data_IF_750010778991
#
_entry.id   IF_750010778991
#
_cell.length_a   1.000
_cell.length_b   1.000
_cell.length_c   1.000
_cell.angle_alpha   90.00
_cell.angle_beta   90.00
_cell.angle_gamma   90.00
#
_symmetry.space_group_name_H-M   'P 1'
#
loop_
_entity.id
_entity.type
_entity.pdbx_description
1 polymer ?
#
# COMPACT_ATOMS: atom_id res chain seq x y z
N UNK A 1 -56.59 -44.61 4.51
CA UNK A 1 -55.93 -43.45 5.04
C UNK A 1 -54.61 -44.21 5.81
N UNK A 2 -53.63 -44.92 5.08
CA UNK A 2 -52.47 -45.28 6.20
C UNK A 2 -50.91 -45.01 4.96
N UNK A 3 -50.65 -44.40 5.28
CA UNK A 3 -49.01 -44.40 4.35
C UNK A 3 -48.41 -42.25 4.96
N UNK A 4 -49.52 -41.48 5.35
CA UNK A 4 -48.69 -40.17 5.42
C UNK A 4 -48.30 -39.98 6.94
N UNK A 5 -48.15 -40.83 7.85
CA UNK A 5 -47.72 -40.46 8.96
C UNK A 5 -46.38 -40.98 8.89
N UNK A 6 -45.82 -41.92 8.14
CA UNK A 6 -43.99 -42.52 8.06
C UNK A 6 -43.52 -41.26 7.34
N UNK A 7 -44.07 -40.53 6.97
CA UNK A 7 -43.23 -39.32 5.94
C UNK A 7 -43.42 -38.05 6.76
N UNK A 8 -44.35 -37.73 7.69
CA UNK A 8 -44.47 -36.37 8.40
C UNK A 8 -43.03 -36.89 9.60
N UNK A 9 -42.57 -38.08 9.99
CA UNK A 9 -41.75 -37.85 11.24
C UNK A 9 -40.13 -38.44 10.92
N UNK A 10 -40.30 -38.91 9.52
CA UNK A 10 -39.18 -39.21 9.10
C UNK A 10 -38.37 -38.21 8.33
N UNK A 11 -38.91 -37.28 8.02
CA UNK A 11 -38.00 -35.76 7.48
C UNK A 11 -37.12 -35.20 8.23
N UNK A 12 -38.12 -34.98 9.56
CA UNK A 12 -37.34 -33.80 10.50
C UNK A 12 -36.07 -34.80 11.24
N UNK A 13 -35.96 -36.26 11.44
CA UNK A 13 -35.32 -37.45 12.09
C UNK A 13 -33.99 -36.87 10.85
N UNK A 14 -34.47 -37.33 9.77
CA UNK A 14 -33.14 -36.85 8.77
C UNK A 14 -32.66 -35.64 9.06
N UNK A 15 -33.31 -34.87 9.19
CA UNK A 15 -32.52 -33.24 9.12
C UNK A 15 -31.41 -33.05 10.33
N UNK A 16 -31.92 -33.84 11.73
CA UNK A 16 -31.27 -33.99 12.98
C UNK A 16 -30.17 -34.25 12.76
N UNK A 17 -29.55 -35.61 12.01
CA UNK A 17 -28.76 -36.15 11.99
C UNK A 17 -27.57 -35.48 11.12
N UNK A 18 -28.34 -35.06 9.98
CA UNK A 18 -27.50 -33.93 9.15
C UNK A 18 -26.49 -32.85 10.13
N UNK A 19 -27.48 -32.28 10.49
CA UNK A 19 -26.59 -31.31 11.62
C UNK A 19 -25.52 -31.72 12.28
N UNK A 20 -25.75 -32.93 12.85
CA UNK A 20 -24.46 -33.25 14.04
C UNK A 20 -23.34 -33.94 13.49
N UNK A 21 -23.85 -34.24 12.00
CA UNK A 21 -22.26 -34.23 11.37
C UNK A 21 -21.68 -33.40 11.23
N UNK A 22 -22.11 -31.78 10.88
CA UNK A 22 -21.44 -31.12 10.82
C UNK A 22 -20.72 -30.21 11.77
N UNK A 23 -21.43 -30.38 13.20
CA UNK A 23 -20.78 -29.77 14.18
C UNK A 23 -19.77 -31.00 14.69
N UNK A 24 -19.97 -31.82 14.20
CA UNK A 24 -18.39 -33.50 14.36
C UNK A 24 -17.25 -33.14 13.40
N UNK A 25 -18.06 -32.57 12.47
CA UNK A 25 -16.78 -32.27 11.41
C UNK A 25 -16.08 -30.99 11.64
N UNK A 26 -16.72 -30.01 12.01
CA UNK A 26 -16.11 -28.11 12.23
C UNK A 26 -15.26 -28.55 13.72
N UNK A 27 -15.93 -29.61 14.76
CA UNK A 27 -15.03 -30.24 15.88
C UNK A 27 -13.73 -30.82 15.45
N UNK A 28 -13.71 -31.77 14.40
CA UNK A 28 -12.48 -32.39 13.89
C UNK A 28 -11.83 -31.36 13.02
N UNK A 29 -12.12 -30.57 12.61
CA UNK A 29 -11.01 -29.67 11.91
C UNK A 29 -10.78 -28.57 12.74
N UNK A 30 -11.20 -27.95 13.89
CA UNK A 30 -10.64 -27.60 14.75
C UNK A 30 -9.82 -28.01 16.25
N UNK A 31 -9.65 -29.61 15.72
CA UNK A 31 -8.72 -30.54 16.28
C UNK A 31 -7.85 -31.00 15.64
N UNK A 32 -7.71 -30.84 14.31
CA UNK A 32 -6.67 -31.09 13.34
C UNK A 32 -6.45 -29.93 13.07
N UNK A 33 -6.35 -28.58 13.27
CA UNK A 33 -6.21 -27.42 13.02
C UNK A 33 -4.24 -27.39 13.48
N UNK A 34 -3.57 -26.85 12.54
CA UNK A 34 -2.50 -26.57 12.52
C UNK A 34 -2.38 -25.52 13.57
N UNK A 35 -1.14 -25.39 14.44
CA UNK A 35 -0.93 -24.41 15.48
C UNK A 35 -1.19 -23.12 15.39
N UNK A 36 -0.92 -22.80 14.00
CA UNK A 36 -1.16 -21.49 13.59
C UNK A 36 -2.18 -20.83 13.52
N UNK A 37 -3.85 -21.55 14.10
CA UNK A 37 -5.24 -21.37 14.09
C UNK A 37 -5.38 -21.02 15.19
N UNK A 38 -4.53 -21.69 15.85
CA UNK A 38 -4.61 -21.07 17.41
C UNK A 38 -4.55 -19.35 17.98
N UNK A 39 -3.19 -19.37 17.01
CA UNK A 39 -2.52 -17.70 17.17
C UNK A 39 -3.30 -16.99 16.66
N UNK A 40 -3.69 -17.46 15.71
CA UNK A 40 -5.02 -16.35 14.92
C UNK A 40 -6.48 -16.23 15.25
N UNK A 41 -6.62 -17.33 16.14
CA UNK A 41 -8.05 -16.58 17.09
C UNK A 41 -7.65 -16.01 17.93
N UNK A 42 -6.68 -15.71 18.89
CA UNK A 42 -6.05 -14.98 20.01
C UNK A 42 -6.15 -13.39 19.55
N UNK A 43 -5.50 -13.19 18.37
CA UNK A 43 -5.14 -11.83 17.06
C UNK A 43 -6.88 -11.44 17.04
N UNK A 44 -7.42 -12.15 15.93
CA UNK A 44 -9.19 -12.13 15.67
C UNK A 44 -10.06 -12.00 17.03
N UNK A 45 -9.24 -12.29 18.47
CA UNK A 45 -10.69 -11.83 19.71
C UNK A 45 -9.69 -10.45 20.17
N UNK A 46 -8.81 -10.08 19.21
CA UNK A 46 -8.44 -8.56 19.83
C UNK A 46 -7.55 -9.26 21.31
N UNK A 47 -7.36 -10.01 21.85
CA UNK A 47 -6.39 -10.70 23.01
C UNK A 47 -4.90 -9.88 22.78
N UNK A 48 -4.43 -9.03 23.15
CA UNK A 48 -3.36 -8.63 23.12
C UNK A 48 -2.74 -7.68 22.24
N UNK A 49 -4.11 -7.24 21.37
CA UNK A 49 -3.35 -6.18 21.10
C UNK A 49 -3.05 -4.31 22.15
N UNK A 50 -1.99 -3.99 22.18
CA UNK A 50 -2.02 -2.74 22.64
C UNK A 50 -3.21 -1.65 22.59
N UNK A 51 -3.85 -1.58 23.71
CA UNK A 51 -4.97 -0.65 24.45
C UNK A 51 -4.55 0.98 22.86
N UNK A 52 -4.85 1.08 22.02
CA UNK A 52 -4.77 2.80 21.76
C UNK A 52 -4.46 3.67 23.23
N UNK A 53 -4.97 3.21 23.91
CA UNK A 53 -4.86 4.48 25.01
C UNK A 53 -4.14 5.66 24.25
N UNK A 54 -4.72 6.87 24.56
CA UNK A 54 -3.95 8.32 23.56
C UNK A 54 -3.99 8.45 22.16
N UNK A 55 -5.38 8.18 21.91
CA UNK A 55 -6.12 9.24 20.70
C UNK A 55 -6.52 10.22 21.42
N UNK A 56 -5.60 11.50 21.51
CA UNK A 56 -6.29 12.87 21.96
C UNK A 56 -7.21 13.19 21.39
N UNK A 57 -8.33 13.28 22.92
CA UNK A 57 -9.85 13.56 23.04
C UNK A 57 -9.74 15.52 22.34
N UNK A 58 -10.17 15.84 21.39
CA UNK A 58 -10.44 17.41 20.37
C UNK A 58 -11.24 17.41 21.33
N UNK A 59 -11.14 18.77 22.14
CA UNK A 59 -11.99 19.67 23.12
C UNK A 59 -12.92 20.23 21.82
N UNK A 60 -14.40 19.68 22.87
CA UNK A 60 -15.62 20.60 21.90
C UNK A 60 -15.70 21.95 21.25
N UNK A 61 -14.55 22.96 21.91
CA UNK A 61 -14.78 24.26 21.86
C UNK A 61 -13.54 24.20 20.55
N UNK A 62 -12.76 23.11 20.08
CA UNK A 62 -11.30 23.59 19.01
C UNK A 62 -12.00 23.74 17.65
N UNK A 63 -11.91 24.56 17.40
CA UNK A 63 -12.35 25.12 16.14
C UNK A 63 -10.87 24.96 14.88
N UNK A 64 -11.42 23.87 14.51
CA UNK A 64 -10.31 23.21 13.18
C UNK A 64 -10.16 24.53 12.50
N UNK A 65 -8.31 25.03 12.12
CA UNK A 65 -7.55 26.33 11.78
C UNK A 65 -8.21 27.22 12.32
N UNK A 66 -8.20 27.25 13.72
CA UNK A 66 -8.06 28.81 14.55
C UNK A 66 -6.42 28.99 14.86
N UNK A 67 -5.56 28.07 14.66
CA UNK A 67 -4.19 28.52 14.32
C UNK A 67 -3.97 29.04 12.71
N UNK A 68 -4.11 28.62 12.33
CA UNK A 68 -4.05 29.25 10.78
C UNK A 68 -3.68 30.62 10.58
N UNK A 69 -3.70 31.73 11.45
CA UNK A 69 -3.15 33.23 11.05
C UNK A 69 -1.85 32.89 11.93
N UNK A 70 -1.66 32.65 13.37
CA UNK A 70 -0.24 32.26 13.73
C UNK A 70 0.45 31.77 12.86
N UNK A 71 0.18 30.60 12.02
CA UNK A 71 0.61 29.69 11.24
C UNK A 71 1.05 30.64 10.40
N UNK A 72 0.21 31.65 9.18
CA UNK A 72 0.67 32.54 8.96
C UNK A 72 1.40 33.75 9.07
N UNK A 73 1.73 33.82 10.26
CA UNK A 73 2.75 35.05 10.94
C UNK A 73 3.86 34.05 10.58
N UNK A 74 4.34 32.85 11.40
CA UNK A 74 5.36 32.19 11.35
C UNK A 74 6.19 32.18 9.95
N UNK A 75 4.89 31.50 8.95
CA UNK A 75 5.30 31.52 7.47
C UNK A 75 5.67 32.39 6.80
N UNK A 76 5.43 33.75 7.50
CA UNK A 76 5.96 34.56 6.83
C UNK A 76 7.21 34.98 7.29
N UNK A 77 7.41 34.83 8.37
CA UNK A 77 8.76 34.89 9.40
C UNK A 77 9.71 34.30 8.67
N UNK A 78 9.60 32.78 8.08
CA UNK A 78 9.90 31.56 7.84
C UNK A 78 10.81 31.83 6.08
N UNK A 79 9.70 32.55 5.77
CA UNK A 79 10.21 33.02 4.12
C UNK A 79 10.97 34.28 3.83
N UNK A 80 10.54 34.88 4.99
CA UNK A 80 11.95 36.39 5.21
C UNK A 80 13.45 35.69 5.20
N UNK A 81 13.36 34.96 6.74
CA UNK A 81 14.19 34.19 6.85
C UNK A 81 14.98 33.43 5.86
N UNK A 82 14.02 32.43 4.93
CA UNK A 82 14.71 31.77 3.64
C UNK A 82 15.44 32.89 2.40
N UNK A 83 14.35 34.30 2.25
CA UNK A 83 14.60 35.06 1.54
C UNK A 83 15.83 35.80 1.50
N UNK A 84 16.13 35.82 3.06
CA UNK A 84 17.40 36.61 3.26
C UNK A 84 18.83 35.50 3.10
N UNK A 85 18.71 34.52 3.30
CA UNK A 85 19.50 33.48 3.35
C UNK A 85 20.78 33.82 2.07
N UNK A 86 21.97 33.79 1.74
CA UNK A 86 23.13 33.93 0.69
C UNK A 86 22.98 32.82 0.30
N UNK A 87 22.58 31.33 0.55
CA UNK A 87 22.44 30.09 0.08
C UNK A 87 21.02 29.78 -0.64
N UNK A 88 19.86 30.52 -0.45
CA UNK A 88 18.46 30.73 -1.14
C UNK A 88 18.97 31.62 -2.65
N UNK A 89 19.89 32.39 -2.45
CA UNK A 89 20.62 33.38 -3.54
C UNK A 89 20.31 32.60 -5.02
N UNK A 90 19.75 32.04 -5.59
CA UNK A 90 19.89 31.81 -7.34
C UNK A 90 21.27 32.31 -7.74
N UNK A 91 21.96 31.41 -8.00
CA UNK A 91 23.05 31.73 -9.13
C UNK A 91 22.80 32.19 -10.19
N UNK A 92 23.38 33.54 -10.31
CA UNK A 92 23.08 33.88 -11.58
C UNK A 92 23.55 33.45 -12.79
N UNK A 93 24.46 32.30 -12.91
CA UNK A 93 24.87 31.84 -13.77
C UNK A 93 24.52 30.08 -13.36
N UNK A 94 23.65 29.89 -12.89
CA UNK A 94 23.38 28.19 -12.65
C UNK A 94 23.13 27.47 -13.73
N UNK A 95 22.68 28.14 -15.08
CA UNK A 95 22.81 26.81 -15.95
C UNK A 95 23.95 26.98 -16.35
N UNK A 96 24.67 27.84 -16.92
CA UNK A 96 26.28 27.93 -17.57
C UNK A 96 26.71 26.74 -16.51
N UNK A 97 26.76 27.10 -15.18
CA UNK A 97 27.92 26.69 -14.68
C UNK A 97 27.24 25.11 -14.20
N UNK A 98 26.00 24.58 -14.40
CA UNK A 98 25.61 23.19 -14.34
C UNK A 98 26.26 22.72 -15.83
N UNK A 99 26.11 23.61 -16.91
CA UNK A 99 26.14 23.32 -17.97
C UNK A 99 28.20 22.96 -18.44
N UNK A 100 28.59 23.34 -17.63
CA UNK A 100 30.00 23.06 -17.48
C UNK A 100 30.28 21.80 -16.51
N UNK A 101 29.85 21.39 -15.04
CA UNK A 101 30.26 20.80 -14.42
C UNK A 101 29.47 19.78 -15.11
N UNK A 102 28.16 19.50 -16.12
CA UNK A 102 27.87 18.35 -16.93
C UNK A 102 29.09 18.50 -17.90
N UNK A 103 29.96 19.23 -18.05
CA UNK A 103 30.81 18.68 -19.26
C UNK A 103 32.06 18.48 -19.26
N UNK A 104 33.00 18.65 -18.00
CA UNK A 104 33.60 18.42 -17.12
C UNK A 104 33.32 16.71 -17.03
N UNK A 105 32.42 16.30 -16.36
CA UNK A 105 31.26 15.02 -15.88
C UNK A 105 32.06 14.34 -16.80
N UNK A 106 31.41 14.54 -18.39
CA UNK A 106 31.70 13.99 -19.32
C UNK A 106 32.66 13.51 -20.16
N UNK A 107 33.66 14.89 -19.84
CA UNK A 107 35.06 14.78 -20.03
C UNK A 107 35.65 13.46 -19.32
N UNK A 108 35.23 13.37 -18.14
CA UNK A 108 36.08 12.60 -16.92
C UNK A 108 36.33 11.00 -17.56
N UNK A 109 34.93 10.84 -18.09
CA UNK A 109 34.79 9.59 -18.81
C UNK A 109 35.49 9.09 -19.75
N UNK A 110 36.49 7.64 -19.93
CA UNK A 110 37.17 7.59 -20.97
C UNK A 110 36.74 7.78 -22.16
N UNK A 111 37.11 6.89 -23.32
CA UNK A 111 36.22 6.38 -24.40
C UNK A 111 34.94 5.95 -24.10
N UNK A 112 33.88 5.80 -24.78
CA UNK A 112 32.65 4.90 -24.48
C UNK A 112 33.38 3.93 -24.61
N UNK A 113 32.59 2.87 -23.89
CA UNK A 113 32.18 0.88 -24.61
C UNK A 113 32.14 1.46 -25.63
N UNK A 114 32.88 0.26 -26.19
CA UNK A 114 32.17 0.05 -27.21
C UNK A 114 30.98 -0.80 -27.41
N UNK A 115 29.89 -0.79 -28.54
CA UNK A 115 29.11 -1.10 -28.75
C UNK A 115 28.76 -2.56 -27.74
N UNK A 116 27.98 -2.68 -27.51
CA UNK A 116 27.39 -3.97 -26.68
C UNK A 116 27.16 -4.89 -27.78
N UNK A 117 28.03 -5.69 -28.13
CA UNK A 117 27.37 -6.94 -29.20
C UNK A 117 26.80 -8.32 -28.37
N UNK A 118 26.68 -8.42 -26.66
CA UNK A 118 26.47 -9.23 -26.27
C UNK A 118 24.83 -9.48 -26.37
N UNK A 119 24.16 -8.57 -26.81
CA UNK A 119 22.48 -9.21 -27.44
C UNK A 119 22.40 -8.08 -28.45
N UNK A 120 21.59 -8.93 -29.66
CA UNK A 120 21.15 -8.76 -30.44
C UNK A 120 19.79 -8.01 -30.71
N UNK A 121 20.15 -6.95 -31.23
CA UNK A 121 18.47 -6.65 -31.29
C UNK A 121 17.21 -7.05 -31.01
N UNK A 122 17.01 -8.27 -31.57
CA UNK A 122 16.48 -9.20 -31.17
C UNK A 122 15.88 -9.12 -29.56
N UNK A 123 17.14 -9.30 -29.05
CA UNK A 123 17.16 -9.91 -27.06
C UNK A 123 16.56 -8.74 -26.87
N UNK A 124 16.86 -7.29 -27.84
CA UNK A 124 16.97 -5.55 -26.93
C UNK A 124 15.25 -5.98 -27.16
N UNK A 125 15.06 -6.05 -28.50
CA UNK A 125 13.24 -5.83 -28.15
C UNK A 125 12.46 -6.80 -27.39
N UNK A 126 12.68 -7.87 -26.92
CA UNK A 126 12.29 -8.67 -25.87
C UNK A 126 12.46 -8.43 -25.05
N UNK A 127 13.46 -7.89 -24.25
CA UNK A 127 13.78 -7.11 -23.04
C UNK A 127 12.84 -5.98 -23.15
N UNK A 128 12.64 -4.99 -23.72
CA UNK A 128 11.96 -3.83 -24.33
C UNK A 128 10.50 -4.33 -24.03
N UNK A 129 9.77 -5.04 -24.47
CA UNK A 129 8.80 -5.23 -24.47
C UNK A 129 8.10 -6.42 -23.00
N UNK A 130 8.81 -6.77 -22.32
CA UNK A 130 8.80 -7.15 -21.31
C UNK A 130 8.80 -6.25 -20.10
N UNK A 131 9.28 -5.16 -20.20
CA UNK A 131 8.91 -3.72 -19.64
C UNK A 131 7.97 -3.17 -19.86
N UNK A 132 7.25 -3.58 -20.87
CA UNK A 132 6.54 -2.93 -21.53
C UNK A 132 4.46 -3.17 -20.77
N UNK A 133 5.06 -2.52 -19.31
CA UNK A 133 3.61 -3.36 -18.55
C UNK A 133 2.47 -2.22 -19.12
N UNK A 134 1.50 -2.67 -19.37
CA UNK A 134 0.30 -2.05 -19.74
C UNK A 134 0.25 -0.61 -18.52
N UNK A 135 0.03 0.58 -18.88
CA UNK A 135 -0.02 2.05 -17.82
C UNK A 135 -1.55 1.51 -17.86
N UNK A 136 -1.69 1.37 -15.98
CA UNK A 136 -3.05 1.86 -15.24
C UNK A 136 -3.56 2.33 -16.26
N UNK A 137 -3.23 3.91 -16.75
CA UNK A 137 -4.51 4.98 -17.12
C UNK A 137 -5.00 4.69 -18.97
N UNK A 138 -3.88 3.45 -19.34
CA UNK A 138 -4.39 3.57 -21.13
C UNK A 138 -5.65 3.43 -21.07
N UNK A 139 -7.00 2.60 -19.93
CA UNK A 139 -8.07 2.60 -20.68
C UNK A 139 -8.94 3.80 -20.16
N UNK A 140 -8.62 4.59 -19.49
CA UNK A 140 -9.36 5.70 -19.15
C UNK A 140 -10.02 6.67 -20.24
N UNK A 141 -9.31 7.00 -21.59
CA UNK A 141 -9.61 7.73 -22.06
C UNK A 141 -10.46 7.46 -23.42
N UNK A 142 -11.35 7.22 -23.28
CA UNK A 142 -12.49 6.72 -24.17
C UNK A 142 -13.36 8.03 -24.98
N UNK A 143 -13.30 8.46 -25.95
CA UNK A 143 -13.69 9.79 -26.51
C UNK A 143 -15.50 10.37 -26.23
#
# INVERSE_FOLDING_TARGET
MKNTAILLCGVPLLLATACTSSFSKVRSAINDAPDWYAARRTEIRGEGYPSVAEIPTIDASWTPGAALSVSAVDLASLQAAFDSDPRAQVSLNGAAEIAAIAAEIRASFGPPLPEADFLTETEIAAIRASFNVPRVTEGLMTP
#
